data_IF_408822798636
#
_entry.id   IF_408822798636
#
_cell.length_a   1.000
_cell.length_b   1.000
_cell.length_c   1.000
_cell.angle_alpha   90.00
_cell.angle_beta   90.00
_cell.angle_gamma   90.00
#
_symmetry.space_group_name_H-M   'P 1'
#
loop_
_entity.id
_entity.type
_entity.pdbx_description
1 polymer ?
#
# COMPACT_ATOMS: atom_id res chain seq x y z
N UNK A 1 9.34 -12.61 8.97
CA UNK A 1 9.79 -12.75 7.80
C UNK A 1 10.11 -12.17 6.38
N UNK A 2 8.58 -12.62 5.79
CA UNK A 2 8.06 -11.70 4.15
C UNK A 2 7.87 -10.43 4.64
N UNK A 3 7.26 -9.97 5.88
CA UNK A 3 6.95 -8.66 6.12
C UNK A 3 8.07 -7.99 6.35
N UNK A 4 9.10 -8.43 6.77
CA UNK A 4 10.51 -7.81 7.42
C UNK A 4 11.47 -7.54 5.91
N UNK A 5 11.42 -8.75 5.01
CA UNK A 5 12.07 -9.20 3.65
C UNK A 5 11.44 -7.73 2.64
N UNK A 6 10.26 -7.81 2.90
CA UNK A 6 9.19 -6.77 1.74
C UNK A 6 9.96 -5.46 2.58
N UNK A 7 10.21 -4.85 3.67
CA UNK A 7 10.48 -3.88 4.27
C UNK A 7 11.69 -3.48 4.10
N UNK A 8 12.47 -4.16 3.85
CA UNK A 8 13.73 -4.10 3.88
C UNK A 8 14.59 -3.89 2.77
N UNK A 9 13.93 -3.75 1.69
CA UNK A 9 14.29 -3.10 0.11
C UNK A 9 14.11 -1.99 -0.05
N UNK A 10 15.05 -1.31 -0.73
CA UNK A 10 14.97 0.28 -0.95
C UNK A 10 13.53 0.90 -1.61
N UNK A 11 13.32 -0.23 -2.82
CA UNK A 11 12.08 0.35 -3.47
C UNK A 11 11.21 -0.86 -3.25
N UNK A 12 9.89 -0.79 -3.18
CA UNK A 12 8.50 -2.32 -3.47
C UNK A 12 7.76 -0.96 -4.18
N UNK A 13 7.18 -1.38 -5.07
CA UNK A 13 6.20 -1.72 -6.05
C UNK A 13 5.47 -2.89 -5.63
N UNK A 14 3.94 -2.07 -5.87
CA UNK A 14 3.02 -3.48 -4.92
C UNK A 14 2.17 -3.06 -6.77
N UNK A 15 2.05 -4.26 -7.38
CA UNK A 15 0.94 -4.34 -8.58
C UNK A 15 -0.41 -5.06 -8.42
N UNK A 16 -1.10 -4.92 -9.36
CA UNK A 16 -2.82 -5.40 -9.56
C UNK A 16 -3.38 -4.73 -7.93
N UNK A 17 -3.18 -3.55 -7.39
CA UNK A 17 -4.01 -3.47 -6.77
C UNK A 17 -5.75 -3.18 -6.97
N UNK A 18 -6.25 -3.92 -6.29
CA UNK A 18 -7.70 -3.78 -6.35
C UNK A 18 -8.41 -4.03 -7.92
N UNK A 19 -7.65 -5.30 -8.20
CA UNK A 19 -8.29 -6.20 -8.97
C UNK A 19 -9.00 -7.08 -8.50
N UNK A 20 -8.86 -7.47 -7.35
CA UNK A 20 -9.84 -8.83 -6.45
C UNK A 20 -10.78 -7.71 -5.44
N UNK A 21 -12.39 -7.63 -5.91
CA UNK A 21 -12.90 -7.17 -4.61
C UNK A 21 -13.10 -7.27 -3.55
N UNK A 22 -12.20 -6.47 -2.58
CA UNK A 22 -12.42 -5.68 -1.45
C UNK A 22 -12.80 -7.23 -0.20
N UNK A 23 -11.56 -7.81 -0.02
CA UNK A 23 -10.72 -8.34 1.46
C UNK A 23 -10.43 -7.51 2.26
N UNK A 24 -11.05 -7.03 3.30
CA UNK A 24 -10.68 -6.58 4.45
C UNK A 24 -9.55 -6.89 4.60
N UNK A 25 -8.91 -8.15 5.09
CA UNK A 25 -7.77 -8.52 5.43
C UNK A 25 -6.11 -8.09 4.88
N UNK A 26 -6.69 -7.62 3.00
CA UNK A 26 -5.81 -7.29 2.18
C UNK A 26 -5.56 -5.94 2.32
N UNK A 27 -6.36 -5.14 3.13
CA UNK A 27 -6.28 -3.37 3.40
C UNK A 27 -5.72 -3.16 4.58
N UNK A 28 -5.28 -4.28 5.43
CA UNK A 28 -4.91 -4.12 6.57
C UNK A 28 -3.22 -4.88 6.53
N UNK A 29 -3.17 -5.49 5.52
CA UNK A 29 -1.63 -6.12 5.45
C UNK A 29 -1.14 -4.97 4.66
N UNK A 30 -1.83 -4.59 3.71
CA UNK A 30 -1.02 -2.97 2.73
C UNK A 30 -0.84 -2.29 3.52
N UNK A 31 -2.39 -1.42 4.88
CA UNK A 31 -2.12 -0.22 5.62
C UNK A 31 -0.76 -0.86 6.40
N UNK A 32 -0.47 -2.03 6.72
CA UNK A 32 1.12 -2.53 7.18
C UNK A 32 2.02 -2.08 6.52
N UNK A 33 2.35 -2.78 5.88
CA UNK A 33 3.41 -2.57 4.57
C UNK A 33 3.98 -0.90 4.19
N UNK A 34 2.67 -0.38 4.40
CA UNK A 34 2.98 1.49 4.06
C UNK A 34 3.11 1.86 5.13
N UNK A 35 2.86 1.50 6.11
CA UNK A 35 2.98 2.28 7.48
C UNK A 35 4.34 2.27 7.64
N UNK A 36 5.19 0.81 7.61
CA UNK A 36 6.55 0.68 8.26
C UNK A 36 7.07 1.33 7.50
N UNK A 37 7.06 1.42 6.10
CA UNK A 37 7.82 1.82 4.64
C UNK A 37 8.11 3.46 5.25
N UNK A 38 7.15 3.80 5.07
CA UNK A 38 7.15 5.38 5.76
C UNK A 38 7.56 5.50 6.80
N UNK A 39 7.35 4.95 7.77
CA UNK A 39 8.17 5.16 9.16
C UNK A 39 9.90 5.27 9.02
N UNK A 40 9.97 4.07 7.90
CA UNK A 40 11.40 3.47 7.79
C UNK A 40 12.02 4.61 6.93
N UNK A 41 11.76 5.89 6.09
CA UNK A 41 11.47 6.48 5.11
C UNK A 41 11.94 5.61 3.77
N UNK A 42 11.46 4.70 3.28
CA UNK A 42 11.45 3.61 2.66
C UNK A 42 10.60 4.04 1.58
N UNK A 43 10.46 4.39 0.02
CA UNK A 43 9.59 4.69 -0.74
C UNK A 43 9.17 3.33 -0.78
N UNK A 44 7.90 3.15 -1.32
CA UNK A 44 6.87 2.15 -2.11
C UNK A 44 5.80 2.96 -3.17
N UNK A 45 5.48 2.24 -3.96
CA UNK A 45 4.82 2.40 -5.17
C UNK A 45 3.57 1.53 -5.16
N UNK A 46 2.20 1.65 -5.64
CA UNK A 46 1.74 1.03 -6.17
C UNK A 46 1.08 1.79 -7.64
N UNK A 47 0.72 0.35 -8.55
CA UNK A 47 0.22 -0.07 -9.91
C UNK A 47 -1.52 -0.56 -9.55
N UNK A 48 -1.93 0.30 -10.21
CA UNK A 48 -3.91 -0.55 -9.81
C UNK A 48 -4.30 0.21 -11.51
N UNK A 49 -5.26 -0.61 -12.18
CA UNK A 49 -6.38 -0.67 -12.72
C UNK A 49 -7.80 1.02 -12.00
N UNK A 50 -7.12 1.21 -11.20
CA UNK A 50 -8.40 1.62 -10.26
C UNK A 50 -7.93 3.30 -10.49
N UNK A 51 -9.18 4.47 -10.28
CA UNK A 51 -8.88 5.71 -10.46
C UNK A 51 -8.42 6.56 -8.83
N UNK A 52 -8.13 7.55 -8.80
CA UNK A 52 -7.83 7.87 -7.76
C UNK A 52 -8.71 7.97 -6.99
N UNK A 53 -10.24 8.11 -6.82
CA UNK A 53 -10.80 8.04 -5.96
C UNK A 53 -11.45 6.39 -5.96
N UNK A 54 -11.53 5.59 -6.43
CA UNK A 54 -11.46 4.03 -6.37
C UNK A 54 -10.53 3.70 -5.33
N UNK A 55 -9.34 3.92 -5.55
CA UNK A 55 -7.92 3.21 -4.78
C UNK A 55 -8.63 4.16 -3.16
N UNK A 56 -8.80 5.52 -3.69
CA UNK A 56 -9.10 5.76 -1.87
C UNK A 56 -9.99 5.50 -1.05
N UNK A 57 -10.86 4.82 -1.53
CA UNK A 57 -12.28 4.23 -1.58
C UNK A 57 -11.72 2.65 -0.36
N UNK A 58 -10.84 1.89 -1.47
CA UNK A 58 -10.39 0.82 -1.73
C UNK A 58 -9.30 0.62 -0.42
N UNK A 59 -8.33 1.70 -0.25
CA UNK A 59 -7.28 1.64 0.77
C UNK A 59 -7.63 2.52 1.88
N UNK A 60 -8.41 3.24 1.93
CA UNK A 60 -8.87 4.98 2.65
C UNK A 60 -8.11 5.92 2.70
N UNK A 61 -8.79 6.85 3.17
CA UNK A 61 -8.02 8.32 3.15
C UNK A 61 -6.32 7.96 4.24
N UNK A 62 -5.98 7.68 5.25
CA UNK A 62 -5.07 7.52 5.60
C UNK A 62 -4.35 7.06 5.08
N UNK A 63 -4.00 5.70 4.48
CA UNK A 63 -3.09 5.06 3.06
C UNK A 63 -2.65 6.22 2.60
N UNK A 64 -4.11 6.78 1.88
CA UNK A 64 -3.47 7.54 0.44
C UNK A 64 -2.74 9.04 0.91
N UNK A 65 -3.13 9.47 2.25
CA UNK A 65 -2.52 10.73 2.80
C UNK A 65 -1.17 10.68 2.90
N UNK A 66 -0.63 9.61 3.99
CA UNK A 66 0.41 8.98 3.58
C UNK A 66 1.48 8.43 1.86
N UNK A 67 0.82 8.53 1.26
CA UNK A 67 1.72 8.20 -0.57
C UNK A 67 1.95 9.65 -0.63
N UNK A 68 0.89 10.39 -0.30
CA UNK A 68 1.08 11.73 -1.05
C UNK A 68 1.73 12.63 -0.56
N UNK A 69 2.33 12.69 1.31
CA UNK A 69 3.50 13.14 1.69
C UNK A 69 4.78 12.98 1.30
#
# INVERSE_FOLDING_TARGET
KLMDDLCSVDLLILDDIGVQRGNINEGVVLFQIVDRRLSGKKPVGMLTNLDAPALTELLGNRIMDRMTM
#
